data_IF_727308353697
#
_entry.id   IF_727308353697
#
_cell.length_a   1.000
_cell.length_b   1.000
_cell.length_c   1.000
_cell.angle_alpha   90.00
_cell.angle_beta   90.00
_cell.angle_gamma   90.00
#
_symmetry.space_group_name_H-M   'P 1'
#
loop_
_entity.id
_entity.type
_entity.pdbx_description
1 polymer ?
#
# COMPACT_ATOMS: atom_id res chain seq x y z
N UNK A 1 -47.76 34.43 -4.33
CA UNK A 1 -47.48 33.28 -4.05
C UNK A 1 -45.78 32.79 -3.81
N UNK A 2 -45.10 32.72 -2.64
CA UNK A 2 -43.82 32.19 -2.43
C UNK A 2 -43.70 30.61 -2.39
N UNK A 3 -43.31 30.22 -3.20
CA UNK A 3 -42.81 28.91 -3.90
C UNK A 3 -42.07 28.70 -2.31
N UNK A 4 -42.30 26.50 -2.10
CA UNK A 4 -41.52 26.15 -0.79
C UNK A 4 -40.39 26.20 -1.00
N UNK A 5 -39.89 27.03 0.09
CA UNK A 5 -38.22 27.06 0.00
C UNK A 5 -37.72 25.43 0.89
N UNK A 6 -37.24 25.04 -0.47
CA UNK A 6 -36.35 23.37 -0.58
C UNK A 6 -35.24 23.48 0.46
N UNK A 7 -35.53 23.27 2.10
CA UNK A 7 -35.08 22.93 2.94
C UNK A 7 -33.67 21.22 2.50
N UNK A 8 -33.08 22.12 2.00
CA UNK A 8 -31.76 20.93 1.46
C UNK A 8 -31.16 20.67 3.03
N UNK A 9 -31.60 19.48 3.70
CA UNK A 9 -30.98 18.83 4.68
C UNK A 9 -29.08 19.13 5.00
N UNK A 10 -29.00 19.57 5.77
CA UNK A 10 -27.30 19.92 5.80
C UNK A 10 -26.61 18.52 5.63
N UNK A 11 -25.47 19.04 4.70
CA UNK A 11 -24.91 17.88 4.05
C UNK A 11 -23.85 17.21 5.48
N UNK A 12 -23.85 16.18 5.31
CA UNK A 12 -22.82 15.53 6.56
C UNK A 12 -21.70 15.56 6.41
N UNK A 13 -20.73 16.31 7.07
CA UNK A 13 -19.60 16.29 6.95
C UNK A 13 -18.81 15.96 8.07
N UNK A 14 -17.39 15.37 7.76
CA UNK A 14 -16.70 15.18 9.31
C UNK A 14 -16.23 16.45 10.20
N UNK A 15 -16.00 15.57 11.15
CA UNK A 15 -15.17 17.03 12.38
C UNK A 15 -13.52 16.89 11.69
N UNK A 16 -13.38 17.61 11.35
CA UNK A 16 -11.71 17.51 10.65
C UNK A 16 -10.36 18.06 11.31
N UNK A 17 -10.96 18.94 12.61
CA UNK A 17 -10.04 19.04 13.56
C UNK A 17 -9.79 17.72 14.49
N UNK A 18 -10.87 17.01 15.06
CA UNK A 18 -10.86 15.54 15.50
C UNK A 18 -9.98 14.67 14.42
N UNK A 19 -10.52 14.86 13.11
CA UNK A 19 -9.36 13.71 12.42
C UNK A 19 -7.96 14.03 12.31
N UNK A 20 -7.76 14.97 11.85
CA UNK A 20 -6.61 15.45 11.89
C UNK A 20 -5.30 15.60 13.13
N UNK A 21 -6.41 15.63 14.30
CA UNK A 21 -5.65 15.52 15.74
C UNK A 21 -5.42 14.12 15.76
N UNK A 22 -6.36 13.11 15.06
CA UNK A 22 -5.83 11.52 15.31
C UNK A 22 -5.05 11.28 14.27
N UNK A 23 -5.07 11.62 13.62
CA UNK A 23 -3.71 11.38 12.28
C UNK A 23 -2.49 12.18 13.27
N UNK A 24 -1.85 13.04 14.12
CA UNK A 24 -1.09 14.24 14.75
C UNK A 24 -0.68 12.92 15.65
N UNK A 25 -1.75 11.92 16.67
CA UNK A 25 -1.34 11.09 17.66
C UNK A 25 -0.82 10.28 16.94
N UNK A 26 -1.17 9.59 15.90
CA UNK A 26 -0.71 8.47 15.33
C UNK A 26 0.77 8.26 14.47
N UNK A 27 1.06 9.86 14.37
CA UNK A 27 2.32 10.37 13.88
C UNK A 27 3.29 10.31 14.97
N UNK A 28 3.30 9.96 16.41
CA UNK A 28 4.10 10.65 17.24
C UNK A 28 4.61 8.83 17.60
N UNK A 29 3.53 7.52 16.98
CA UNK A 29 4.13 6.29 17.42
C UNK A 29 5.04 5.76 16.60
N UNK A 30 6.45 5.54 17.28
CA UNK A 30 7.59 4.71 16.04
C UNK A 30 8.03 5.56 15.20
N UNK A 31 8.77 6.89 15.90
CA UNK A 31 9.53 7.74 15.18
C UNK A 31 10.36 7.32 14.74
N UNK A 32 10.59 7.98 13.31
CA UNK A 32 11.62 8.48 12.53
C UNK A 32 12.88 9.11 12.77
N UNK A 33 14.20 9.02 12.31
CA UNK A 33 14.97 9.79 12.56
C UNK A 33 15.34 11.66 12.33
N UNK A 34 14.57 11.50 11.14
CA UNK A 34 14.08 13.09 10.56
C UNK A 34 12.68 13.38 10.74
N UNK A 35 11.95 12.96 11.72
CA UNK A 35 11.00 13.71 11.92
C UNK A 35 9.48 12.88 11.17
N UNK A 36 9.51 11.64 10.55
CA UNK A 36 8.71 10.45 9.61
C UNK A 36 8.96 9.49 10.78
N UNK A 37 8.34 8.44 10.27
CA UNK A 37 8.04 7.51 11.03
C UNK A 37 8.97 6.00 10.77
N UNK A 38 8.95 5.19 11.33
CA UNK A 38 9.57 3.79 11.37
C UNK A 38 8.82 2.99 11.53
N UNK A 39 7.86 2.58 11.75
CA UNK A 39 7.28 1.67 12.13
C UNK A 39 6.65 0.56 11.59
N UNK A 40 7.83 -0.50 11.16
CA UNK A 40 7.67 -1.57 10.39
C UNK A 40 6.75 -2.41 11.32
N UNK A 41 5.80 -3.45 10.06
CA UNK A 41 4.70 -4.17 10.55
C UNK A 41 5.38 -4.96 11.47
N UNK A 42 4.38 -5.47 12.40
CA UNK A 42 4.70 -6.52 13.62
C UNK A 42 6.04 -6.23 14.63
N UNK A 43 6.13 -5.28 14.51
CA UNK A 43 7.54 -4.45 15.70
C UNK A 43 6.80 -4.16 16.94
N UNK A 44 7.38 -3.65 17.73
CA UNK A 44 6.24 -2.68 18.81
C UNK A 44 5.95 -1.73 18.90
N UNK A 45 6.72 -1.16 17.90
CA UNK A 45 6.07 0.35 17.40
C UNK A 45 4.82 0.34 17.08
N UNK A 46 4.79 -0.76 15.79
CA UNK A 46 3.09 -1.18 15.29
C UNK A 46 2.14 -1.86 16.15
N UNK A 47 2.73 -2.71 17.12
CA UNK A 47 1.69 -2.91 18.20
C UNK A 47 1.22 -1.92 18.87
N UNK A 48 2.09 -0.96 19.42
CA UNK A 48 1.33 0.43 20.10
C UNK A 48 0.22 0.91 19.43
N UNK A 49 0.82 1.22 18.02
CA UNK A 49 -0.36 2.00 17.04
C UNK A 49 -1.63 0.85 16.77
N UNK A 50 -1.62 -0.06 17.01
CA UNK A 50 -2.63 -1.33 16.92
C UNK A 50 -3.58 -0.94 18.09
N UNK A 51 -2.75 -1.54 19.42
CA UNK A 51 -3.63 -1.51 20.63
C UNK A 51 -4.11 0.50 20.52
N UNK A 52 -3.73 1.29 20.00
CA UNK A 52 -4.65 2.66 20.23
C UNK A 52 -5.49 2.38 18.97
N UNK A 53 -5.29 2.06 18.05
CA UNK A 53 -6.34 2.18 16.88
C UNK A 53 -7.81 1.22 17.25
N UNK A 54 -7.17 -0.01 17.75
CA UNK A 54 -8.46 -1.05 18.63
C UNK A 54 -9.20 -0.29 19.52
N UNK A 55 -8.48 0.54 20.48
CA UNK A 55 -9.48 1.60 21.41
C UNK A 55 -9.89 2.78 20.67
N UNK A 56 -9.53 3.19 19.74
CA UNK A 56 -9.94 4.45 19.35
C UNK A 56 -11.75 3.71 18.59
N UNK A 57 -11.70 2.47 17.95
CA UNK A 57 -12.76 1.57 17.28
C UNK A 57 -13.20 0.98 18.48
N UNK A 58 -13.25 0.43 19.15
CA UNK A 58 -14.03 0.41 20.42
C UNK A 58 -14.62 1.51 20.78
N UNK A 59 -14.00 2.53 21.16
CA UNK A 59 -14.42 3.77 21.85
C UNK A 59 -15.76 4.57 20.70
N UNK A 60 -15.76 3.83 19.36
CA UNK A 60 -16.49 4.12 18.01
C UNK A 60 -17.71 3.42 18.11
N UNK A 61 -17.88 2.39 19.50
CA UNK A 61 -18.86 0.99 19.19
C UNK A 61 -18.67 0.21 18.25
N UNK A 62 -17.31 -0.02 17.41
CA UNK A 62 -17.19 -1.17 17.14
C UNK A 62 -17.06 -2.16 17.55
N UNK A 63 -17.52 -3.54 17.07
CA UNK A 63 -16.77 -4.83 17.45
C UNK A 63 -15.52 -4.95 16.60
N UNK A 64 -14.58 -5.24 17.35
CA UNK A 64 -13.13 -5.83 16.82
C UNK A 64 -12.83 -7.12 16.46
N UNK A 65 -12.61 -7.63 15.17
CA UNK A 65 -11.83 -8.78 14.81
C UNK A 65 -10.67 -8.85 14.66
N UNK A 66 -9.68 -10.11 14.53
CA UNK A 66 -8.98 -10.05 13.68
C UNK A 66 -8.35 -11.48 13.48
N UNK A 67 -7.81 -11.71 12.23
CA UNK A 67 -7.54 -12.56 11.71
C UNK A 67 -6.53 -13.27 10.81
N UNK A 68 -5.84 -14.40 10.88
CA UNK A 68 -5.17 -15.03 11.72
C UNK A 68 -3.65 -14.50 10.62
N UNK A 69 -3.79 -13.77 9.71
CA UNK A 69 -2.61 -12.72 9.26
C UNK A 69 -1.99 -11.82 9.78
N UNK A 70 -3.30 -11.42 10.95
CA UNK A 70 -3.49 -10.33 11.99
C UNK A 70 -4.19 -8.72 10.97
N UNK A 71 -5.06 -8.79 10.16
CA UNK A 71 -5.74 -8.02 9.89
C UNK A 71 -7.06 -7.91 10.74
N UNK A 72 -7.25 -6.77 10.94
CA UNK A 72 -7.66 -6.05 11.94
C UNK A 72 -9.74 -5.38 11.35
N UNK A 73 -10.45 -6.09 11.75
CA UNK A 73 -11.31 -5.63 11.03
C UNK A 73 -12.29 -4.76 12.56
N UNK A 74 -12.75 -3.51 12.63
CA UNK A 74 -13.44 -2.58 12.97
C UNK A 74 -15.18 -2.45 12.60
N UNK A 75 -15.83 -3.42 13.36
CA UNK A 75 -17.46 -3.64 12.50
C UNK A 75 -18.49 -2.61 13.07
N UNK A 76 -19.01 -2.09 12.74
CA UNK A 76 -20.12 -1.04 12.95
C UNK A 76 -21.53 -1.55 12.22
N UNK A 77 -22.88 -2.06 13.45
CA UNK A 77 -23.88 -2.54 12.62
C UNK A 77 -24.64 -1.52 11.59
N UNK A 78 -25.18 -2.97 10.76
CA UNK A 78 -26.09 -1.63 10.15
C UNK A 78 -27.63 -2.33 10.49
N UNK A 79 -28.72 -1.63 9.66
CA UNK A 79 -30.06 -2.12 10.13
C UNK A 79 -30.21 -3.53 9.35
N UNK A 80 -29.53 -3.87 8.71
CA UNK A 80 -29.69 -5.42 8.34
C UNK A 80 -28.10 -5.89 7.99
N UNK A 81 -27.75 -6.71 9.16
CA UNK A 81 -26.57 -7.14 9.77
C UNK A 81 -26.14 -8.39 9.26
N UNK A 82 -27.08 -8.83 8.59
CA UNK A 82 -26.70 -9.87 7.51
C UNK A 82 -25.95 -9.80 5.89
N UNK A 83 -26.59 -8.52 5.29
CA UNK A 83 -25.39 -8.38 4.55
C UNK A 83 -24.32 -8.17 4.20
N UNK A 84 -23.18 -8.45 3.42
CA UNK A 84 -22.14 -8.11 2.92
C UNK A 84 -22.30 -6.58 3.31
N UNK A 85 -20.90 -6.46 4.32
CA UNK A 85 -20.34 -5.34 4.77
C UNK A 85 -19.66 -4.69 3.49
N UNK A 86 -20.04 -3.02 3.73
CA UNK A 86 -19.15 -2.32 2.69
C UNK A 86 -18.20 -1.88 3.49
N UNK A 87 -16.82 -2.40 2.90
CA UNK A 87 -15.29 -1.90 3.62
C UNK A 87 -15.02 -0.73 3.29
N UNK A 88 -13.78 -0.19 4.42
CA UNK A 88 -12.79 1.05 3.85
C UNK A 88 -11.87 0.82 5.24
N UNK A 89 -10.84 1.14 4.22
CA UNK A 89 -9.78 1.19 5.32
C UNK A 89 -8.12 1.09 4.36
N UNK A 90 -7.21 0.47 5.12
CA UNK A 90 -5.82 0.52 4.28
C UNK A 90 -4.65 0.05 5.16
N UNK A 91 -3.62 0.70 5.76
CA UNK A 91 -2.55 0.13 6.52
C UNK A 91 -1.97 1.26 7.50
N UNK A 92 -1.38 0.61 8.93
CA UNK A 92 -0.85 1.60 10.12
C UNK A 92 1.11 1.22 9.81
N UNK A 93 1.21 0.03 8.67
CA UNK A 93 2.61 0.07 8.96
C UNK A 93 3.47 0.88 7.78
N UNK A 94 4.76 0.91 8.37
CA UNK A 94 5.47 2.61 7.43
C UNK A 94 6.53 1.51 6.85
N UNK A 95 7.54 2.62 5.40
CA UNK A 95 8.67 1.45 5.44
C UNK A 95 9.42 2.12 6.56
N UNK A 96 10.73 1.89 6.25
CA UNK A 96 11.88 2.52 7.07
C UNK A 96 12.51 3.42 7.44
N UNK A 97 12.06 4.30 6.64
CA UNK A 97 12.07 5.80 6.48
C UNK A 97 10.67 7.01 5.93
N UNK A 98 9.66 6.31 6.57
CA UNK A 98 8.18 6.53 6.43
C UNK A 98 7.52 7.98 6.46
N UNK A 99 7.02 8.36 6.15
CA UNK A 99 5.97 9.68 6.74
C UNK A 99 4.83 9.09 7.54
N UNK A 100 4.06 10.49 7.48
CA UNK A 100 3.25 10.10 8.84
C UNK A 100 1.72 10.08 8.19
N UNK A 101 1.88 9.64 7.21
CA UNK A 101 -0.01 10.14 6.47
C UNK A 101 0.05 8.27 5.19
N UNK A 102 0.98 7.87 4.48
CA UNK A 102 0.83 6.74 3.80
C UNK A 102 0.36 5.98 4.55
N UNK A 103 -0.97 5.50 4.04
CA UNK A 103 -1.70 4.18 4.28
C UNK A 103 -2.70 4.64 6.16
N UNK A 104 -1.65 4.94 6.33
CA UNK A 104 -2.29 6.15 7.97
C UNK A 104 -3.91 6.89 7.50
N UNK A 105 -3.64 7.41 6.64
CA UNK A 105 -4.58 8.73 6.90
C UNK A 105 -5.71 8.05 6.14
N UNK A 106 -5.68 7.20 5.44
CA UNK A 106 -6.78 6.06 5.02
C UNK A 106 -7.77 5.21 6.02
N UNK A 107 -6.85 4.53 7.05
CA UNK A 107 -7.78 3.58 8.10
C UNK A 107 -7.95 4.77 9.09
N UNK A 108 -7.94 5.53 9.32
CA UNK A 108 -7.91 7.26 9.85
C UNK A 108 -9.10 7.82 9.47
N UNK A 109 -9.32 7.92 8.34
CA UNK A 109 -10.48 8.33 6.96
C UNK A 109 -11.47 7.94 8.03
N UNK A 110 -10.91 6.14 7.78
CA UNK A 110 -12.27 5.11 7.62
C UNK A 110 -12.67 5.40 9.37
N UNK A 111 -11.79 5.29 10.18
CA UNK A 111 -12.68 5.75 12.19
C UNK A 111 -13.02 6.62 11.74
N UNK A 112 -12.57 8.29 11.38
CA UNK A 112 -13.51 9.33 11.44
C UNK A 112 -15.10 9.23 10.68
N UNK A 113 -15.49 8.26 9.41
CA UNK A 113 -16.36 8.15 8.88
C UNK A 113 -16.99 7.31 9.94
N UNK A 114 -16.63 6.47 10.75
CA UNK A 114 -17.04 5.69 11.89
C UNK A 114 -18.22 6.54 12.86
N UNK A 115 -16.74 7.24 13.47
CA UNK A 115 -16.98 8.32 14.28
C UNK A 115 -18.01 9.50 14.02
N UNK A 116 -18.48 10.06 12.62
CA UNK A 116 -19.28 10.96 12.24
C UNK A 116 -20.69 10.70 12.09
N UNK A 117 -20.36 9.19 11.47
CA UNK A 117 -21.88 8.17 11.53
C UNK A 117 -22.59 8.20 12.85
N UNK A 118 -21.67 7.74 13.51
CA UNK A 118 -22.33 7.84 15.37
C UNK A 118 -22.58 9.35 15.54
N UNK A 119 -22.02 10.12 15.82
CA UNK A 119 -22.34 11.45 16.52
C UNK A 119 -23.35 11.92 15.75
N UNK A 120 -24.07 11.80 14.50
CA UNK A 120 -24.93 11.69 13.75
C UNK A 120 -26.13 10.84 13.82
N UNK A 121 -26.08 10.11 14.65
CA UNK A 121 -26.97 8.80 15.01
C UNK A 121 -27.52 8.37 13.11
N UNK A 122 -26.67 8.44 12.05
CA UNK A 122 -27.05 7.44 11.32
C UNK A 122 -26.91 6.23 10.98
N UNK A 123 -28.31 5.32 10.76
CA UNK A 123 -27.81 4.23 10.11
C UNK A 123 -27.90 3.62 8.75
N UNK A 124 -26.93 3.09 8.25
CA UNK A 124 -26.44 2.40 7.52
C UNK A 124 -27.95 1.37 7.09
N UNK A 125 -28.39 0.67 6.14
CA UNK A 125 -28.51 -0.36 5.69
C UNK A 125 -27.80 -1.79 5.79
N UNK A 126 -26.58 -1.47 4.86
CA UNK A 126 -25.40 -2.74 5.22
C UNK A 126 -24.32 -2.34 6.63
N UNK A 127 -23.80 -3.04 7.44
CA UNK A 127 -23.26 -3.05 8.02
C UNK A 127 -22.01 -2.25 7.90
N UNK A 128 -20.99 -1.49 8.18
CA UNK A 128 -19.81 -0.83 7.92
C UNK A 128 -18.25 -1.83 8.51
N UNK A 129 -16.84 -1.52 7.61
CA UNK A 129 -16.21 -2.43 8.67
C UNK A 129 -15.41 -1.61 8.03
N UNK A 130 -14.38 -1.00 9.21
CA UNK A 130 -12.98 -0.51 8.42
C UNK A 130 -11.82 -1.70 9.00
N UNK A 131 -10.79 -1.69 7.98
CA UNK A 131 -10.23 -2.49 7.77
C UNK A 131 -8.29 -1.94 8.16
N UNK A 132 -7.44 -2.54 8.47
CA UNK A 132 -6.39 -2.57 8.69
C UNK A 132 -5.88 -3.72 8.35
N UNK A 133 -5.19 -3.47 6.94
CA UNK A 133 -4.13 -4.54 6.66
C UNK A 133 -2.70 -4.60 7.09
N UNK A 134 -2.11 -5.72 7.68
CA UNK A 134 -0.97 -6.35 8.14
C UNK A 134 0.37 -6.18 6.95
N UNK A 135 1.13 -5.48 7.04
CA UNK A 135 2.00 -5.73 6.10
C UNK A 135 1.94 -5.14 4.80
N UNK A 136 1.56 -4.39 4.77
CA UNK A 136 1.30 -3.61 3.43
C UNK A 136 2.42 -3.20 2.79
N UNK A 137 3.73 -2.50 3.13
CA UNK A 137 4.51 -1.94 3.01
C UNK A 137 5.81 -3.00 2.46
N UNK A 138 5.46 -4.01 2.67
CA UNK A 138 6.63 -4.89 2.68
C UNK A 138 7.61 -4.53 3.13
N UNK A 139 7.86 -3.44 3.88
CA UNK A 139 9.33 -3.20 4.35
C UNK A 139 9.73 -4.04 4.69
N UNK A 140 9.21 -5.48 6.08
CA UNK A 140 10.12 -5.70 7.29
C UNK A 140 9.64 -7.59 6.55
N UNK A 141 8.46 -7.86 5.84
CA UNK A 141 8.14 -8.53 5.35
C UNK A 141 8.29 -9.36 4.03
N UNK A 142 8.79 -9.35 2.98
CA UNK A 142 8.55 -9.60 1.56
C UNK A 142 7.76 -10.50 0.36
N UNK A 143 6.85 -10.22 -0.43
CA UNK A 143 6.13 -9.00 -0.87
C UNK A 143 5.51 -7.81 -0.22
N UNK A 144 5.31 -7.30 -0.47
CA UNK A 144 4.21 -6.29 -0.19
C UNK A 144 2.71 -6.66 -0.27
N UNK A 145 1.85 -6.04 0.92
CA UNK A 145 0.71 -6.60 0.73
C UNK A 145 -0.08 -7.56 0.82
N UNK A 146 1.01 -8.62 1.50
CA UNK A 146 0.34 -10.32 2.01
C UNK A 146 -0.38 -10.54 2.33
N UNK A 147 -0.63 -9.82 3.58
CA UNK A 147 -2.15 -9.88 4.24
C UNK A 147 -3.36 -9.87 2.98
N UNK A 148 -3.44 -8.76 2.41
CA UNK A 148 -4.42 -8.60 1.85
C UNK A 148 -4.97 -9.40 0.52
N UNK A 149 -2.95 -9.77 0.35
CA UNK A 149 -3.37 -11.05 -1.06
C UNK A 149 -3.75 -12.21 -0.54
N UNK A 150 -3.63 -12.90 0.96
CA UNK A 150 -3.94 -13.63 1.68
C UNK A 150 -5.37 -13.52 1.51
N UNK A 151 -6.30 -12.95 2.33
CA UNK A 151 -7.61 -12.37 2.32
C UNK A 151 -8.19 -12.71 0.66
N UNK A 152 -7.84 -12.38 -0.17
CA UNK A 152 -8.02 -12.30 -1.30
C UNK A 152 -7.40 -13.71 -2.10
N UNK A 153 -7.20 -14.77 -1.43
CA UNK A 153 -6.29 -15.96 -1.51
C UNK A 153 -5.52 -15.59 -2.99
N UNK A 154 -4.48 -15.03 -2.79
CA UNK A 154 -3.84 -14.66 -3.86
C UNK A 154 -2.71 -15.57 -3.14
N UNK A 155 -2.34 -15.04 -2.27
CA UNK A 155 -1.13 -15.96 -1.15
C UNK A 155 -1.97 -16.54 -0.35
N UNK A 156 -0.86 -17.94 -0.14
CA UNK A 156 -1.79 -19.01 1.11
C UNK A 156 -1.01 -18.28 2.51
N UNK A 157 -2.37 -18.61 3.37
CA UNK A 157 -2.20 -18.26 4.61
C UNK A 157 -0.83 -18.90 5.10
N UNK A 158 -0.74 -20.35 5.15
CA UNK A 158 0.63 -20.46 5.93
C UNK A 158 1.97 -20.21 5.48
N UNK A 159 2.04 -19.68 3.87
CA UNK A 159 3.58 -19.07 3.49
C UNK A 159 3.52 -17.86 3.70
N UNK A 160 2.20 -16.92 3.92
CA UNK A 160 2.15 -15.72 4.69
C UNK A 160 2.96 -15.95 6.01
N UNK A 161 2.65 -16.82 6.68
CA UNK A 161 2.50 -17.01 8.37
C UNK A 161 4.68 -17.70 8.43
N UNK A 162 5.12 -18.25 7.73
CA UNK A 162 6.48 -18.88 6.96
C UNK A 162 7.22 -17.74 6.95
N UNK A 163 6.93 -16.69 6.50
CA UNK A 163 8.05 -15.60 5.89
C UNK A 163 8.83 -14.96 6.83
N UNK A 164 10.26 -14.48 6.52
CA UNK A 164 11.04 -14.14 7.35
C UNK A 164 11.24 -13.02 6.84
N UNK A 165 11.75 -12.10 8.08
CA UNK A 165 12.71 -10.82 8.00
C UNK A 165 14.01 -10.93 7.38
N UNK A 166 15.10 -9.95 7.61
CA UNK A 166 16.37 -9.95 7.69
C UNK A 166 16.99 -10.38 8.19
N UNK A 167 16.37 -10.36 9.27
CA UNK A 167 17.04 -10.84 10.96
C UNK A 167 16.80 -12.53 11.12
N UNK A 168 15.45 -13.19 10.02
CA UNK A 168 15.07 -14.81 9.98
C UNK A 168 14.07 -14.52 11.20
N UNK A 169 13.68 -13.47 11.59
CA UNK A 169 12.20 -13.79 12.38
C UNK A 169 11.30 -14.04 11.93
N UNK A 170 10.52 -15.05 11.88
CA UNK A 170 9.22 -15.26 11.52
C UNK A 170 8.02 -14.55 11.86
N UNK A 171 6.98 -14.38 10.74
CA UNK A 171 6.02 -13.32 10.56
C UNK A 171 4.70 -14.00 11.26
N UNK A 172 4.51 -15.31 11.49
CA UNK A 172 3.60 -16.30 12.10
C UNK A 172 3.91 -15.85 14.47
N UNK A 173 5.25 -16.24 14.16
CA UNK A 173 5.91 -16.32 15.76
C UNK A 173 5.56 -14.42 16.08
N UNK A 174 6.17 -13.36 15.22
CA UNK A 174 6.03 -11.94 15.35
C UNK A 174 4.33 -11.45 16.00
N UNK A 175 3.66 -11.83 15.10
CA UNK A 175 2.15 -12.43 15.51
C UNK A 175 1.67 -12.57 16.47
N UNK A 176 2.19 -13.79 16.72
CA UNK A 176 2.20 -14.34 18.19
C UNK A 176 2.79 -13.72 19.38
N UNK A 177 3.70 -12.79 19.01
CA UNK A 177 4.71 -12.47 19.74
C UNK A 177 3.90 -10.71 20.41
N UNK A 178 3.44 -10.39 19.85
CA UNK A 178 2.73 -8.93 19.55
C UNK A 178 0.99 -9.21 20.01
N UNK A 179 0.36 -10.38 20.31
CA UNK A 179 -0.71 -10.66 20.67
C UNK A 179 -1.75 -10.41 19.67
N UNK A 180 -1.22 -10.71 18.00
CA UNK A 180 -2.79 -10.38 16.85
C UNK A 180 -2.69 -11.64 15.78
N UNK A 181 -2.42 -12.75 16.51
CA UNK A 181 -2.47 -13.81 15.77
C UNK A 181 -4.16 -14.20 16.06
N UNK A 182 -4.55 -13.48 15.66
CA UNK A 182 -6.29 -13.55 15.21
C UNK A 182 -6.63 -14.89 15.43
N UNK A 183 -8.33 -15.40 15.40
CA UNK A 183 -8.36 -17.12 15.19
C UNK A 183 -9.79 -16.99 14.18
N UNK A 184 -9.78 -16.09 13.57
CA UNK A 184 -10.84 -15.66 12.37
C UNK A 184 -9.90 -16.18 11.63
N UNK A 185 -10.83 -17.32 10.29
CA UNK A 185 -10.55 -17.03 8.90
C UNK A 185 -9.98 -16.12 8.11
N UNK A 186 -9.09 -16.36 7.22
CA UNK A 186 -8.31 -15.35 5.92
C UNK A 186 -9.39 -15.56 4.97
N UNK A 187 -10.21 -14.12 4.81
CA UNK A 187 -11.29 -13.99 3.59
C UNK A 187 -12.55 -14.67 3.67
N UNK A 188 -12.27 -15.42 2.38
CA UNK A 188 -14.18 -16.36 2.31
C UNK A 188 -15.31 -16.26 2.46
N UNK A 189 -15.17 -14.71 3.01
CA UNK A 189 -16.64 -13.70 3.14
C UNK A 189 -17.16 -13.02 2.18
N UNK A 190 -18.17 -12.76 2.02
CA UNK A 190 -18.83 -12.01 0.85
C UNK A 190 -18.22 -10.46 1.59
N UNK A 191 -18.30 -9.25 0.88
CA UNK A 191 -17.69 -8.26 0.62
C UNK A 191 -18.80 -7.37 -0.30
N UNK A 192 -19.44 -6.85 0.18
CA UNK A 192 -20.02 -5.64 -0.62
C UNK A 192 -19.63 -4.77 -1.73
N UNK A 193 -18.33 -3.80 -1.47
CA UNK A 193 -17.92 -2.97 -1.76
C UNK A 193 -16.48 -2.73 -0.57
N UNK A 194 -15.20 -1.74 -1.47
CA UNK A 194 -14.02 -2.00 -0.83
C UNK A 194 -14.01 -0.66 -1.41
N UNK A 195 -13.98 0.37 -0.24
CA UNK A 195 -13.02 1.66 -0.25
C UNK A 195 -12.13 1.93 0.38
N UNK A 196 -10.75 2.89 -0.47
CA UNK A 196 -9.44 3.21 0.40
C UNK A 196 -9.05 4.54 -0.02
N UNK A 197 -8.84 5.35 0.64
CA UNK A 197 -8.27 6.38 0.60
C UNK A 197 -6.69 6.53 0.56
N UNK A 198 -6.13 6.82 0.26
CA UNK A 198 -4.94 7.09 0.17
C UNK A 198 -4.10 8.99 -0.11
N UNK A 199 -2.91 9.02 0.16
CA UNK A 199 -2.40 10.24 -0.50
C UNK A 199 -1.76 9.65 -1.81
N UNK A 200 -1.59 10.68 -2.80
CA UNK A 200 -1.30 9.84 -3.83
C UNK A 200 0.20 9.55 -4.12
N UNK A 201 1.23 9.99 -3.29
CA UNK A 201 2.59 9.63 -3.69
C UNK A 201 3.01 10.11 -5.05
N UNK A 202 2.23 10.69 -5.62
CA UNK A 202 3.28 11.57 -6.75
C UNK A 202 2.22 12.72 -6.74
N UNK A 203 2.99 13.39 -7.72
CA UNK A 203 3.07 15.57 -8.17
C UNK A 203 2.21 15.90 -8.44
N UNK A 204 0.80 15.14 -9.01
CA UNK A 204 0.03 15.27 -9.84
C UNK A 204 -0.92 16.25 -9.08
N UNK A 205 -1.66 15.82 -8.09
CA UNK A 205 -2.76 16.79 -7.53
C UNK A 205 -1.86 17.66 -6.79
N UNK A 206 -0.93 17.65 -6.34
CA UNK A 206 -0.24 18.74 -5.59
C UNK A 206 0.19 20.28 -6.71
N UNK A 207 0.52 19.76 -7.51
CA UNK A 207 1.06 20.79 -8.67
C UNK A 207 0.15 21.04 -9.30
N UNK A 208 -1.68 20.18 -9.72
CA UNK A 208 -2.72 21.10 -10.16
C UNK A 208 -3.62 21.96 -8.89
N UNK A 209 -2.94 21.66 -7.73
CA UNK A 209 -3.58 22.25 -6.41
C UNK A 209 -5.37 21.65 -6.82
N UNK A 210 -5.34 20.26 -7.04
CA UNK A 210 -6.58 19.55 -7.34
C UNK A 210 -6.89 18.57 -5.46
N UNK A 211 -7.24 18.65 -5.15
CA UNK A 211 -7.86 18.03 -3.46
C UNK A 211 -8.49 16.31 -3.64
N UNK A 212 -8.96 16.15 -4.99
CA UNK A 212 -9.33 14.41 -5.01
C UNK A 212 -9.32 13.99 -5.94
N UNK A 213 -8.14 12.89 -5.93
CA UNK A 213 -7.87 12.54 -7.40
C UNK A 213 -8.93 10.65 -7.00
N UNK A 214 -9.25 11.16 -8.32
CA UNK A 214 -10.52 9.86 -8.52
C UNK A 214 -9.86 8.48 -8.97
N UNK A 215 -8.97 6.76 -8.36
CA UNK A 215 -8.33 6.22 -8.82
C UNK A 215 -9.18 5.11 -10.06
N UNK A 216 -9.16 5.25 -10.93
CA UNK A 216 -9.57 4.50 -12.06
C UNK A 216 -8.96 2.98 -12.53
N UNK A 217 -8.09 2.99 -11.44
CA UNK A 217 -6.89 2.12 -11.58
C UNK A 217 -5.31 2.14 -11.58
N UNK A 218 -4.56 1.35 -11.71
CA UNK A 218 -3.50 1.16 -11.51
C UNK A 218 -2.58 1.05 -12.25
N UNK A 219 -1.02 1.16 -12.53
CA UNK A 219 0.01 0.82 -13.54
C UNK A 219 0.47 -0.56 -13.70
N UNK A 220 0.59 -0.87 -14.66
CA UNK A 220 1.02 -2.25 -14.47
C UNK A 220 2.57 -2.55 -13.92
N UNK A 221 2.54 -3.43 -12.94
CA UNK A 221 4.03 -3.50 -11.98
C UNK A 221 4.39 -5.08 -12.35
N UNK A 222 5.87 -5.18 -12.87
CA UNK A 222 5.88 -6.39 -13.14
C UNK A 222 7.58 -6.31 -11.50
N UNK A 223 8.23 -7.59 -11.42
CA UNK A 223 9.05 -7.19 -9.94
C UNK A 223 9.24 -8.45 -10.03
N UNK A 224 10.83 -8.50 -9.72
CA UNK A 224 11.91 -10.01 -9.43
C UNK A 224 12.81 -9.78 -8.51
N UNK A 225 12.84 -10.79 -7.85
CA UNK A 225 14.12 -11.27 -7.08
C UNK A 225 15.05 -12.31 -7.88
N UNK A 226 16.20 -11.57 -8.16
CA UNK A 226 17.47 -11.90 -8.66
C UNK A 226 18.42 -12.40 -7.88
N UNK A 227 18.87 -13.73 -7.94
CA UNK A 227 20.22 -14.28 -6.83
C UNK A 227 21.20 -14.51 -8.44
N UNK A 228 22.33 -13.92 -7.81
CA UNK A 228 23.54 -14.16 -8.32
C UNK A 228 24.45 -15.00 -7.54
N UNK A 229 25.30 -15.88 -8.59
CA UNK A 229 26.15 -16.75 -7.61
C UNK A 229 27.28 -16.30 -8.31
N UNK A 230 28.64 -16.26 -7.78
CA UNK A 230 29.86 -16.32 -8.26
C UNK A 230 30.85 -17.01 -7.59
N UNK A 231 31.81 -16.59 -6.86
CA UNK A 231 32.90 -17.41 -6.11
C UNK A 231 33.55 -16.70 -5.16
N UNK A 232 34.15 -16.81 -4.13
CA UNK A 232 34.83 -16.33 -3.01
C UNK A 232 36.35 -15.72 -3.68
N UNK A 233 37.37 -14.72 -3.95
CA UNK A 233 38.52 -15.23 -4.29
C UNK A 233 39.08 -14.03 -3.35
N UNK A 234 40.72 -13.61 -3.55
CA UNK A 234 41.75 -12.43 -3.07
C UNK A 234 41.65 -11.15 -3.80
N UNK A 235 40.97 -10.06 -3.54
CA UNK A 235 40.68 -8.58 -4.75
C UNK A 235 41.66 -8.96 -5.43
N UNK A 236 42.99 -9.15 -4.56
CA UNK A 236 44.12 -8.17 -4.81
C UNK A 236 44.75 -9.40 -6.29
N UNK A 237 45.18 -10.39 -5.75
CA UNK A 237 46.30 -11.31 -7.13
C UNK A 237 45.76 -12.04 -8.08
N UNK A 238 43.89 -12.40 -7.52
CA UNK A 238 42.94 -13.27 -8.47
C UNK A 238 42.77 -12.59 -10.13
N UNK A 239 43.61 -12.55 -11.19
CA UNK A 239 43.58 -12.05 -12.38
C UNK A 239 41.96 -11.93 -12.15
N UNK A 240 41.63 -10.77 -12.91
CA UNK A 240 40.31 -10.47 -14.02
C UNK A 240 40.07 -11.65 -14.82
N UNK A 241 40.36 -12.37 -15.17
CA UNK A 241 39.55 -12.98 -16.31
C UNK A 241 38.80 -14.33 -15.39
N UNK A 242 40.09 -14.45 -14.03
CA UNK A 242 39.07 -15.75 -13.13
C UNK A 242 38.10 -15.52 -12.38
N UNK A 243 38.04 -13.81 -11.97
CA UNK A 243 37.16 -13.29 -11.32
C UNK A 243 35.21 -13.68 -11.56
N UNK A 244 34.82 -14.17 -10.23
CA UNK A 244 33.60 -14.39 -10.65
C UNK A 244 32.94 -13.56 -9.26
N UNK A 245 32.90 -12.54 -9.44
CA UNK A 245 32.24 -11.79 -8.76
C UNK A 245 31.14 -11.29 -8.62
N UNK A 246 29.68 -12.00 -7.42
CA UNK A 246 28.66 -12.03 -7.64
C UNK A 246 27.67 -10.39 -7.82
N UNK A 247 28.34 -9.70 -7.00
CA UNK A 247 28.23 -7.97 -6.54
C UNK A 247 28.31 -7.51 -8.26
N UNK A 248 29.63 -8.07 -8.85
CA UNK A 248 29.42 -6.66 -9.89
C UNK A 248 28.50 -7.05 -10.97
N UNK A 249 28.36 -8.52 -11.04
CA UNK A 249 26.89 -9.01 -11.82
C UNK A 249 25.70 -8.53 -11.34
N UNK A 250 25.62 -8.37 -10.40
CA UNK A 250 24.54 -7.80 -9.89
C UNK A 250 24.70 -6.06 -10.20
N UNK A 251 25.73 -5.63 -9.89
CA UNK A 251 25.63 -4.03 -10.29
C UNK A 251 25.28 -3.99 -11.52
N UNK A 252 25.89 -4.57 -12.49
CA UNK A 252 25.89 -4.63 -14.29
C UNK A 252 24.48 -4.85 -14.57
N UNK A 253 23.38 -5.59 -13.45
CA UNK A 253 21.95 -5.92 -14.08
C UNK A 253 21.30 -4.40 -13.56
N UNK A 254 21.88 -4.21 -12.61
CA UNK A 254 20.95 -2.55 -11.82
C UNK A 254 21.45 -1.31 -12.97
N UNK A 255 22.44 -1.63 -13.25
CA UNK A 255 22.61 -0.47 -14.11
C UNK A 255 21.35 -0.51 -15.99
N UNK A 256 21.69 -1.72 -15.93
CA UNK A 256 20.32 -2.42 -17.31
C UNK A 256 18.96 -1.96 -17.04
N UNK A 257 18.97 -2.37 -15.85
CA UNK A 257 17.43 -2.24 -15.59
C UNK A 257 17.11 -0.73 -14.99
N UNK A 258 17.95 0.36 -14.96
CA UNK A 258 18.07 1.61 -15.08
C UNK A 258 17.56 2.51 -16.25
N UNK A 259 18.60 1.82 -17.04
CA UNK A 259 18.63 2.29 -19.23
C UNK A 259 17.24 1.64 -19.16
N UNK A 260 16.25 0.81 -18.90
CA UNK A 260 15.24 0.51 -19.46
C UNK A 260 14.57 1.58 -18.97
N UNK A 261 14.51 1.79 -17.61
CA UNK A 261 13.45 2.90 -17.06
C UNK A 261 13.70 4.03 -18.04
N UNK A 262 14.84 4.61 -18.21
CA UNK A 262 15.34 5.98 -19.33
C UNK A 262 14.51 5.64 -20.75
N UNK A 263 15.17 4.31 -21.37
CA UNK A 263 14.21 4.49 -22.58
C UNK A 263 13.04 4.31 -22.42
N UNK A 264 11.92 4.46 -21.35
CA UNK A 264 10.50 4.66 -21.96
C UNK A 264 10.05 5.71 -21.11
N UNK A 265 11.15 6.81 -19.91
CA UNK A 265 10.78 7.85 -19.63
C UNK A 265 9.64 9.00 -20.11
N UNK A 266 9.87 8.52 -21.53
CA UNK A 266 9.11 9.71 -22.02
C UNK A 266 7.62 9.29 -22.07
N UNK A 267 7.12 7.98 -21.58
CA UNK A 267 5.89 7.73 -21.73
C UNK A 267 5.42 7.02 -20.22
N UNK A 268 6.33 7.89 -19.04
CA UNK A 268 6.15 7.73 -17.86
C UNK A 268 6.90 6.53 -17.35
N UNK A 269 7.30 5.45 -18.38
CA UNK A 269 7.82 4.24 -17.81
C UNK A 269 8.79 4.40 -16.47
N UNK A 270 8.83 3.39 -15.43
CA UNK A 270 9.45 3.35 -14.31
C UNK A 270 10.37 1.75 -14.22
N UNK A 271 11.41 2.18 -13.85
CA UNK A 271 12.55 0.78 -13.35
C UNK A 271 13.23 1.04 -12.39
N UNK A 272 13.25 0.44 -11.50
CA UNK A 272 13.99 0.35 -10.29
C UNK A 272 14.58 -0.53 -9.91
N UNK A 273 16.28 -0.16 -9.15
CA UNK A 273 16.25 -1.80 -8.14
C UNK A 273 16.53 -0.80 -6.94
N UNK A 274 15.21 -1.91 -6.20
CA UNK A 274 15.17 -1.05 -4.78
C UNK A 274 16.16 -1.41 -3.85
N UNK A 275 16.36 -3.37 -3.65
CA UNK A 275 17.67 -3.85 -2.91
C UNK A 275 18.31 -4.30 -3.21
N UNK A 276 19.43 -4.24 -2.96
CA UNK A 276 20.72 -5.13 -3.49
C UNK A 276 21.27 -5.68 -2.29
N UNK A 277 21.75 -7.37 -1.87
CA UNK A 277 23.01 -7.79 -0.88
C UNK A 277 23.65 -8.32 -1.42
N UNK A 278 25.02 -8.38 -1.03
CA UNK A 278 26.13 -9.68 -1.03
C UNK A 278 26.46 -10.14 -0.11
N UNK A 279 27.35 -11.10 -0.45
CA UNK A 279 27.58 -11.99 0.81
C UNK A 279 29.07 -12.59 0.24
N UNK A 280 30.00 -12.81 0.60
CA UNK A 280 30.81 -11.91 1.95
C UNK A 280 30.99 -9.84 1.29
N UNK A 281 29.67 -9.04 2.51
CA UNK A 281 30.09 -7.75 1.68
C UNK A 281 31.68 -7.33 2.89
N UNK A 282 32.36 -7.72 2.20
CA UNK A 282 34.04 -7.13 2.89
C UNK A 282 34.83 -6.74 1.99
N UNK A 283 35.96 -6.04 2.47
CA UNK A 283 36.59 -5.57 1.84
C UNK A 283 38.07 -6.93 1.91
N UNK A 284 38.56 -6.73 0.72
CA UNK A 284 39.72 -7.86 0.08
C UNK A 284 39.17 -9.01 -0.17
N UNK A 285 38.10 -9.41 -0.62
CA UNK A 285 37.52 -10.55 -1.00
C UNK A 285 35.79 -10.52 -1.72
N UNK A 286 36.07 -11.01 -3.15
CA UNK A 286 34.74 -10.99 -4.29
C UNK A 286 33.87 -11.59 -3.74
N UNK A 287 32.36 -11.53 -3.75
CA UNK A 287 31.27 -11.76 -3.18
C UNK A 287 31.06 -12.86 -4.32
N UNK A 288 30.66 -14.20 -3.36
CA UNK A 288 30.37 -15.37 -4.29
C UNK A 288 28.74 -15.35 -4.14
N UNK A 289 28.44 -14.25 -3.22
CA UNK A 289 26.23 -14.37 -3.86
C UNK A 289 26.04 -12.64 -3.68
N UNK A 290 25.33 -12.59 -4.52
CA UNK A 290 24.41 -11.31 -4.31
C UNK A 290 22.57 -11.52 -4.45
N UNK A 291 21.87 -10.57 -3.90
CA UNK A 291 20.37 -10.86 -5.02
C UNK A 291 19.75 -9.37 -4.44
N UNK A 292 19.46 -9.36 -5.69
CA UNK A 292 18.80 -8.11 -6.48
C UNK A 292 17.31 -7.95 -5.91
N UNK A 293 16.39 -6.86 -5.51
CA UNK A 293 15.10 -6.64 -6.38
C UNK A 293 14.95 -5.69 -7.56
N UNK A 294 13.95 -6.05 -8.38
CA UNK A 294 13.66 -5.15 -9.12
C UNK A 294 12.73 -5.04 -9.93
N UNK A 295 12.00 -3.69 -10.28
CA UNK A 295 10.74 -3.65 -10.65
C UNK A 295 10.46 -2.93 -11.96
N UNK A 296 9.76 -3.18 -12.66
CA UNK A 296 9.11 -2.07 -13.44
C UNK A 296 7.64 -1.60 -13.72
N UNK A 297 7.12 -0.96 -13.69
CA UNK A 297 6.10 -0.31 -14.07
C UNK A 297 5.31 0.70 -15.30
N UNK A 298 4.07 0.68 -15.95
CA UNK A 298 3.85 1.45 -16.54
C UNK A 298 2.20 1.72 -16.89
N UNK A 299 2.05 2.58 -17.06
CA UNK A 299 0.36 2.82 -17.52
C UNK A 299 0.20 1.47 -18.18
N UNK A 300 0.25 1.61 -18.87
CA UNK A 300 -0.19 0.56 -20.54
C UNK A 300 0.52 -1.06 -20.19
N UNK A 301 -0.41 -2.06 -19.62
CA UNK A 301 0.41 -3.53 -19.53
C UNK A 301 1.15 -4.11 -20.40
N UNK A 302 0.90 -4.23 -21.80
CA UNK A 302 1.82 -4.33 -22.86
C UNK A 302 3.06 -3.61 -23.21
N UNK A 303 3.49 -2.28 -22.78
CA UNK A 303 4.41 -1.85 -22.36
C UNK A 303 5.05 -1.93 -21.55
N UNK A 304 4.74 -2.37 -20.13
CA UNK A 304 5.24 -2.84 -18.59
C UNK A 304 6.40 -4.29 -19.46
N UNK A 305 4.90 -5.36 -19.91
CA UNK A 305 5.43 -6.41 -20.56
C UNK A 305 6.49 -6.58 -21.42
N UNK A 306 6.76 -5.50 -22.16
CA UNK A 306 8.04 -5.34 -23.40
C UNK A 306 9.53 -4.57 -21.82
N UNK A 307 9.22 -3.55 -21.36
CA UNK A 307 10.22 -3.15 -20.06
C UNK A 307 10.74 -4.22 -19.46
N UNK A 308 9.77 -5.36 -19.19
CA UNK A 308 10.21 -6.18 -18.64
C UNK A 308 11.16 -7.59 -19.30
N UNK A 309 10.48 -7.61 -20.37
CA UNK A 309 11.12 -8.97 -21.33
C UNK A 309 12.75 -7.70 -22.04
N UNK A 310 12.75 -6.69 -21.38
CA UNK A 310 14.17 -6.16 -21.64
C UNK A 310 14.87 -6.54 -20.52
N UNK A 311 14.73 -6.62 -19.44
CA UNK A 311 15.09 -6.63 -18.06
C UNK A 311 15.59 -7.60 -18.25
N UNK A 312 14.72 -8.91 -18.76
CA UNK A 312 15.28 -10.21 -18.68
C UNK A 312 16.47 -10.49 -19.79
N UNK A 313 16.20 -10.15 -20.97
CA UNK A 313 17.05 -10.36 -21.93
C UNK A 313 18.29 -9.40 -21.67
N UNK A 314 18.68 -8.65 -20.86
CA UNK A 314 19.61 -7.62 -20.26
C UNK A 314 20.97 -9.02 -19.24
N UNK A 315 19.78 -9.72 -18.60
CA UNK A 315 20.28 -10.95 -17.16
C UNK A 315 21.44 -11.81 -18.22
N UNK A 316 21.61 -12.37 -19.11
CA UNK A 316 22.12 -13.41 -19.68
C UNK A 316 23.84 -12.67 -19.64
N UNK A 317 23.81 -11.53 -20.56
CA UNK A 317 24.88 -10.91 -20.94
C UNK A 317 25.74 -10.16 -19.64
N UNK A 318 24.77 -9.59 -18.41
CA UNK A 318 25.42 -9.01 -17.43
C UNK A 318 26.44 -10.50 -16.62
N UNK A 319 25.77 -11.36 -16.46
CA UNK A 319 25.90 -13.40 -16.28
C UNK A 319 27.52 -13.26 -16.89
N UNK A 320 27.71 -13.47 -17.98
CA UNK A 320 28.69 -13.60 -19.12
C UNK A 320 29.34 -12.18 -18.59
N UNK A 321 29.72 -11.40 -18.38
CA UNK A 321 30.28 -10.27 -18.29
C UNK A 321 30.65 -10.31 -16.93
N UNK A 322 30.36 -10.75 -16.36
CA UNK A 322 30.97 -10.87 -14.67
C UNK A 322 31.30 -12.44 -14.04
N UNK A 323 31.15 -12.86 -15.50
CA UNK A 323 31.27 -14.88 -15.23
C UNK A 323 30.62 -15.48 -13.99
N UNK A 324 30.04 -15.25 -14.21
CA UNK A 324 28.50 -15.54 -12.55
C UNK A 324 27.54 -16.24 -13.32
N UNK A 325 26.88 -16.81 -12.34
CA UNK A 325 25.36 -17.24 -12.39
C UNK A 325 24.12 -16.12 -12.56
N UNK A 326 23.03 -15.79 -12.68
CA UNK A 326 21.85 -15.34 -12.72
C UNK A 326 20.93 -16.65 -12.22
N UNK A 327 20.06 -16.40 -11.36
CA UNK A 327 18.47 -17.33 -11.71
C UNK A 327 17.70 -16.09 -11.20
N UNK A 328 16.36 -16.33 -11.56
CA UNK A 328 15.38 -15.62 -10.67
C UNK A 328 14.83 -16.44 -9.68
N UNK A 329 14.95 -15.76 -8.37
CA UNK A 329 14.41 -16.46 -7.48
C UNK A 329 12.71 -16.16 -6.96
N UNK A 330 12.30 -15.24 -7.69
CA UNK A 330 10.77 -14.97 -7.58
C UNK A 330 10.22 -13.78 -8.36
N UNK A 331 9.41 -13.76 -9.00
CA UNK A 331 8.60 -13.10 -9.60
C UNK A 331 7.61 -12.66 -8.85
N UNK A 332 6.54 -10.85 -9.49
CA UNK A 332 5.36 -10.69 -8.85
C UNK A 332 4.75 -9.75 -10.08
N UNK A 333 3.43 -9.91 -9.54
CA UNK A 333 2.86 -9.14 -10.36
C UNK A 333 1.42 -8.43 -9.88
N UNK A 334 0.77 -6.90 -10.01
CA UNK A 334 -0.01 -6.32 -9.89
C UNK A 334 -0.49 -5.43 -10.56
N UNK A 335 -1.48 -4.64 -10.31
CA UNK A 335 -1.97 -3.15 -10.85
C UNK A 335 -2.14 -3.87 -12.27
N UNK A 336 -2.47 -2.69 -13.01
CA UNK A 336 -3.32 -2.72 -14.50
C UNK A 336 -4.90 -3.49 -14.10
N UNK A 337 -5.66 -3.24 -13.65
CA UNK A 337 -6.30 -3.36 -13.34
C UNK A 337 -7.40 -2.42 -13.05
N UNK A 338 -8.46 -2.31 -13.69
CA UNK A 338 -9.72 -1.31 -13.87
C UNK A 338 -10.52 -1.50 -12.73
N UNK A 339 -10.71 -0.54 -11.44
CA UNK A 339 -11.67 -0.46 -10.83
C UNK A 339 -12.99 -0.45 -11.54
N UNK A 340 -13.83 -1.06 -10.08
CA UNK A 340 -15.26 -1.06 -10.25
C UNK A 340 -16.19 0.45 -10.75
N UNK A 341 -16.37 0.53 -12.21
CA UNK A 341 -17.27 1.34 -12.22
C UNK A 341 -18.39 1.95 -11.39
N UNK A 342 -18.91 1.47 -10.97
CA UNK A 342 -19.75 1.42 -9.66
C UNK A 342 -19.61 2.19 -8.32
N UNK A 343 -18.86 1.59 -8.35
CA UNK A 343 -17.72 2.61 -6.89
C UNK A 343 -16.77 3.86 -7.31
N UNK A 344 -16.19 3.90 -8.56
CA UNK A 344 -15.71 4.99 -9.02
C UNK A 344 -17.01 5.87 -9.63
N UNK A 345 -17.91 5.71 -10.02
CA UNK A 345 -19.28 6.52 -10.51
C UNK A 345 -19.91 7.43 -8.88
N UNK A 346 -19.60 6.75 -8.00
CA UNK A 346 -20.08 7.03 -6.18
C UNK A 346 -18.92 7.85 -5.80
N UNK A 347 -17.80 7.52 -6.26
CA UNK A 347 -16.82 9.09 -6.00
C UNK A 347 -17.37 10.22 -6.43
N UNK A 348 -17.63 9.86 -7.63
CA UNK A 348 -17.32 10.99 -8.40
C UNK A 348 -18.63 12.09 -8.50
N UNK A 349 -20.01 11.17 -8.00
CA UNK A 349 -20.88 11.79 -7.67
C UNK A 349 -21.20 12.60 -6.30
N UNK A 350 -19.85 11.88 -4.89
CA UNK A 350 -19.79 12.65 -4.13
C UNK A 350 -18.96 13.74 -4.18
N UNK A 351 -18.24 13.52 -4.81
CA UNK A 351 -16.99 15.08 -4.96
C UNK A 351 -17.92 16.13 -5.72
N UNK A 352 -18.93 15.96 -7.01
CA UNK A 352 -19.95 16.82 -7.21
C UNK A 352 -20.84 17.07 -6.23
N UNK A 353 -21.51 16.50 -5.65
CA UNK A 353 -22.62 16.82 -4.80
C UNK A 353 -21.70 17.50 -3.71
N UNK A 354 -20.80 17.32 -3.26
CA UNK A 354 -19.90 18.28 -2.09
C UNK A 354 -18.69 19.51 -3.00
N UNK A 355 -19.59 19.76 -4.26
CA UNK A 355 -18.51 20.85 -4.93
C UNK A 355 -16.75 20.70 -4.45
N UNK A 356 -16.70 19.55 -4.80
CA UNK A 356 -14.93 18.99 -4.85
C UNK A 356 -14.64 19.38 -5.79
N UNK A 357 -13.15 19.98 -6.19
CA UNK A 357 -12.59 19.88 -7.16
C UNK A 357 -11.59 18.49 -7.42
N UNK A 358 -11.85 17.09 -8.24
CA UNK A 358 -11.12 16.10 -8.73
C UNK A 358 -10.86 15.85 -10.51
N UNK A 359 -10.47 15.08 -10.34
CA UNK A 359 -10.04 14.46 -11.50
C UNK A 359 -9.66 13.28 -12.04
N UNK A 360 -9.94 11.84 -12.34
CA UNK A 360 -9.34 10.57 -12.81
C UNK A 360 -7.77 10.72 -13.24
N UNK A 361 -7.14 9.53 -12.01
CA UNK A 361 -5.91 9.36 -11.92
C UNK A 361 -5.84 8.16 -11.85
N UNK A 362 -4.61 7.73 -12.21
CA UNK A 362 -3.73 6.52 -12.21
C UNK A 362 -2.99 6.01 -10.95
N UNK A 363 -3.15 5.11 -10.27
CA UNK A 363 -2.21 4.81 -9.21
C UNK A 363 -0.92 4.55 -10.14
N UNK A 364 0.46 4.82 -9.40
CA UNK A 364 1.57 4.28 -9.78
C UNK A 364 2.11 3.88 -8.57
N UNK A 365 1.57 2.81 -7.40
CA UNK A 365 2.29 2.59 -6.30
C UNK A 365 1.03 1.37 -5.93
N UNK A 366 1.72 0.70 -5.34
CA UNK A 366 0.70 -0.46 -5.05
C UNK A 366 -0.33 -0.57 -3.49
N UNK A 367 -1.49 -0.79 -3.98
CA UNK A 367 -1.90 -0.85 -3.14
C UNK A 367 -2.90 -2.22 -2.34
N UNK A 368 -3.43 -1.90 -1.13
CA UNK A 368 -4.51 -3.59 -0.81
C UNK A 368 -5.28 -3.59 -1.74
N UNK A 369 -5.97 -2.31 -1.92
CA UNK A 369 -6.93 -2.37 -3.39
C UNK A 369 -7.31 -3.09 -4.43
N UNK A 370 -5.56 -2.97 -4.87
CA UNK A 370 -5.33 -4.19 -5.93
C UNK A 370 -5.93 -5.39 -6.01
N UNK A 371 -5.46 -6.37 -4.60
CA UNK A 371 -5.62 -7.69 -4.32
C UNK A 371 -7.65 -7.90 -3.87
N UNK A 372 -7.70 -7.01 -3.25
CA UNK A 372 -9.40 -6.84 -2.93
C UNK A 372 -10.51 -6.59 -3.92
N UNK A 373 -9.86 -6.01 -4.89
CA UNK A 373 -10.44 -5.69 -6.34
C UNK A 373 -10.77 -6.93 -6.92
N UNK A 374 -10.05 -8.24 -6.67
CA UNK A 374 -10.25 -9.65 -7.19
C UNK A 374 -11.45 -10.05 -6.90
N UNK A 375 -11.79 -9.76 -5.81
CA UNK A 375 -13.07 -10.36 -5.09
C UNK A 375 -14.11 -9.42 -4.82
N UNK A 376 -13.91 -8.12 -4.84
CA UNK A 376 -15.20 -7.24 -4.40
C UNK A 376 -15.01 -5.91 -5.49
N UNK A 377 -16.02 -5.44 -5.95
CA UNK A 377 -16.12 -4.09 -6.10
C UNK A 377 -15.36 -3.44 -5.47
N UNK A 378 -14.55 -2.29 -5.85
CA UNK A 378 -13.13 -1.47 -5.12
C UNK A 378 -12.91 -0.38 -6.26
N UNK A 379 -13.04 0.69 -5.67
CA UNK A 379 -12.34 2.14 -5.97
C UNK A 379 -11.36 2.69 -5.05
N UNK A 380 -10.59 3.67 -5.59
CA UNK A 380 -9.52 4.51 -4.32
C UNK A 380 -9.85 5.83 -4.80
N UNK A 381 -9.79 6.50 -3.70
CA UNK A 381 -9.31 8.20 -3.66
C UNK A 381 -8.09 8.74 -2.98
N UNK A 382 -7.40 9.55 -4.04
CA UNK A 382 -6.43 10.14 -3.52
C UNK A 382 -6.48 11.77 -3.07
N UNK A 383 -5.58 12.11 -2.20
CA UNK A 383 -5.51 13.26 -1.49
C UNK A 383 -3.72 13.84 -1.80
N UNK A 384 -3.69 15.10 -1.86
CA UNK A 384 -2.67 15.31 -2.51
C UNK A 384 -1.58 15.12 -1.57
N UNK A 385 0.03 14.98 -1.55
CA UNK A 385 0.93 14.84 -0.84
C UNK A 385 2.21 16.23 -1.45
N UNK A 386 2.65 16.73 -0.05
CA UNK A 386 3.41 18.15 -1.00
C UNK A 386 4.43 17.48 -1.94
N UNK A 387 4.70 18.08 -3.07
CA UNK A 387 5.95 17.78 -3.89
C UNK A 387 5.93 16.07 -4.78
N UNK A 388 4.59 15.44 -4.18
CA UNK A 388 4.77 13.66 -4.49
C UNK A 388 5.44 12.71 -3.84
N UNK A 389 6.55 13.83 -2.24
CA UNK A 389 6.90 13.14 -1.93
C UNK A 389 6.25 11.99 -1.26
N UNK A 390 6.90 10.85 -0.76
CA UNK A 390 6.48 9.37 0.11
C UNK A 390 7.83 8.65 0.20
N UNK A 391 7.16 7.30 1.22
CA UNK A 391 8.42 6.72 1.72
C UNK A 391 9.57 7.25 2.15
N UNK A 392 9.53 8.67 2.77
CA UNK A 392 9.61 9.30 3.13
C UNK A 392 9.96 10.60 4.03
N UNK A 393 10.99 10.68 5.03
CA UNK A 393 10.22 11.04 5.90
C UNK A 393 9.65 12.68 6.12
N UNK A 394 10.33 12.98 5.06
CA UNK A 394 9.71 14.69 4.54
C UNK A 394 8.14 14.52 4.02
N UNK A 395 7.87 13.59 3.85
CA UNK A 395 6.20 13.40 3.65
C UNK A 395 5.75 14.31 4.28
N UNK A 396 4.65 15.05 3.34
CA UNK A 396 3.58 15.75 3.91
C UNK A 396 2.11 15.81 3.56
N UNK A 397 1.43 16.05 3.98
CA UNK A 397 0.06 16.15 3.81
C UNK A 397 -0.53 17.36 4.07
N UNK A 398 -1.66 18.31 4.18
CA UNK A 398 -1.73 19.19 4.55
C UNK A 398 -3.51 18.82 4.56
N UNK A 399 -4.09 18.97 5.93
CA UNK A 399 -5.86 19.20 6.79
C UNK A 399 -6.46 20.02 4.97
N UNK A 400 -6.65 20.91 4.82
CA UNK A 400 -7.26 21.23 4.18
C UNK A 400 -7.53 20.53 2.43
N UNK A 401 -6.03 19.70 1.95
CA UNK A 401 -5.69 19.39 1.35
C UNK A 401 -6.64 17.56 1.33
N UNK A 402 -6.49 16.88 2.37
CA UNK A 402 -7.16 15.79 2.99
C UNK A 402 -8.45 15.63 3.48
N UNK A 403 -8.99 16.66 4.28
CA UNK A 403 -10.43 16.57 4.45
C UNK A 403 -11.74 16.60 3.54
N UNK A 404 -11.18 17.82 2.18
CA UNK A 404 -12.18 16.87 1.06
C UNK A 404 -12.68 15.36 0.61
N UNK A 405 -11.15 14.68 0.77
CA UNK A 405 -11.35 13.07 -0.08
C UNK A 405 -12.00 12.55 1.09
N UNK A 406 -11.77 12.77 2.97
CA UNK A 406 -12.56 11.94 3.75
C UNK A 406 -13.77 12.04 3.44
N UNK A 407 -14.53 13.55 3.00
CA UNK A 407 -16.05 13.61 3.08
C UNK A 407 -16.50 12.70 1.80
N UNK A 408 -15.67 13.10 0.82
CA UNK A 408 -15.99 12.07 -0.39
C UNK A 408 -15.82 10.71 -0.15
N UNK A 409 -15.37 10.23 0.62
CA UNK A 409 -15.14 8.89 1.28
C UNK A 409 -16.42 8.46 2.05
N UNK A 410 -16.81 9.39 2.91
CA UNK A 410 -17.88 9.46 3.54
C UNK A 410 -19.63 9.22 3.08
N UNK A 411 -18.99 10.00 1.68
CA UNK A 411 -20.56 10.06 0.97
C UNK A 411 -20.57 9.25 0.12
N UNK A 412 -19.60 8.50 -0.71
CA UNK A 412 -19.23 7.07 -1.43
C UNK A 412 -19.87 6.06 -0.79
N UNK A 413 -19.10 5.84 0.88
CA UNK A 413 -19.66 4.94 1.27
C UNK A 413 -20.67 4.66 2.06
N UNK A 414 -21.50 5.96 2.40
CA UNK A 414 -23.04 5.56 2.82
C UNK A 414 -23.75 5.95 2.26
N UNK A 415 -23.74 6.24 0.28
CA UNK A 415 -24.40 5.78 -0.68
C UNK A 415 -24.50 4.35 -0.76
N UNK A 416 -23.26 4.12 -0.66
CA UNK A 416 -22.83 2.56 -1.15
C UNK A 416 -23.96 1.19 -0.19
N UNK A 417 -23.91 2.16 1.30
CA UNK A 417 -23.84 1.19 2.40
C UNK A 417 -25.71 1.27 2.24
N UNK A 418 -26.37 2.45 1.84
CA UNK A 418 -28.09 2.13 1.48
C UNK A 418 -28.47 1.74 0.43
N UNK A 419 -27.63 1.24 -0.56
CA UNK A 419 -28.11 0.50 -1.89
C UNK A 419 -28.67 -1.00 -1.55
#
# INVERSE_FOLDING_TARGET
MMGPMSTREPTIEIDARRFWSTVMRSGQIGPGKAGGLRRLALTDADKEMRDLFVTWCTEAGCTITVDRVGNIFARRPGRDDHLPPVLMGSHLDTQVAGGKYDGIVGVLAGLEVLRTLDARRVATKRPLELVCWTNEEGARFTPPMVASGAFASVFDVDWVLALRDDDGKVFGSELERIGYDGKTAVGGRGIDAYFELHIEQGPILDREAVPVGIVVGGYATRGMHVDVHGETAHAGPTPMDRRRNALVGAAMLAVAVNEVGWNYHATEGKATVARMVAWPNKAGILSEYAQLTCDVRHAEREVADRMWAEVKAAMPECARRANVEMRIAGEWQFGSERFDPGCIRLIREAAEQLKVPHRDILSQAGHDAYYISRIAPTAMIFTPCRDGISHNEAEHAELDYTVPGVNVLLHSVLSRANR
#
